data_IF_447018080603
#
_entry.id   IF_447018080603
#
_cell.length_a   1.000
_cell.length_b   1.000
_cell.length_c   1.000
_cell.angle_alpha   90.00
_cell.angle_beta   90.00
_cell.angle_gamma   90.00
#
_symmetry.space_group_name_H-M   'P 1'
#
loop_
_entity.id
_entity.type
_entity.pdbx_description
1 polymer ?
#
# COMPACT_ATOMS: atom_id res chain seq x y z
N UNK A 1 3.27 13.55 51.78
CA UNK A 1 3.47 12.85 50.68
C UNK A 1 2.68 11.54 51.12
N UNK A 2 1.67 11.39 50.78
CA UNK A 2 0.50 10.65 50.97
C UNK A 2 0.59 9.79 49.65
N UNK A 3 0.58 8.28 50.26
CA UNK A 3 0.95 7.47 48.92
C UNK A 3 -0.35 6.57 49.25
N UNK A 4 -1.08 6.59 47.56
CA UNK A 4 -2.83 5.88 48.23
C UNK A 4 -2.31 4.76 46.84
N UNK A 5 -2.09 3.91 47.58
CA UNK A 5 -2.63 2.74 46.88
C UNK A 5 -3.57 2.24 45.98
N UNK A 6 -3.98 2.70 44.75
CA UNK A 6 -5.14 1.81 43.75
C UNK A 6 -4.84 0.35 43.19
N UNK A 7 -5.37 -0.75 44.68
CA UNK A 7 -5.69 -1.72 44.13
C UNK A 7 -6.89 -2.05 44.05
N UNK A 8 -7.40 -3.01 42.45
CA UNK A 8 -8.36 -3.63 42.31
C UNK A 8 -9.20 -2.57 41.44
N UNK A 9 -9.33 -3.00 40.20
CA UNK A 9 -10.67 -3.36 39.32
C UNK A 9 -10.29 -4.16 38.13
N UNK A 10 -10.13 -5.70 38.33
CA UNK A 10 -9.96 -6.78 37.38
C UNK A 10 -11.49 -7.40 37.18
N UNK A 11 -12.33 -6.75 36.50
CA UNK A 11 -13.25 -7.00 35.49
C UNK A 11 -14.31 -6.66 34.50
N UNK A 12 -13.49 -7.10 33.03
CA UNK A 12 -14.57 -7.28 32.25
C UNK A 12 -13.59 -8.61 30.86
N UNK A 13 -13.24 -9.92 31.36
CA UNK A 13 -13.57 -10.63 30.75
C UNK A 13 -14.89 -10.58 29.91
N UNK A 14 -14.66 -10.97 28.27
CA UNK A 14 -16.19 -11.78 27.22
C UNK A 14 -16.52 -10.25 26.44
N UNK A 15 -15.62 -10.17 25.02
CA UNK A 15 -16.70 -9.79 23.99
C UNK A 15 -15.99 -10.92 23.41
N UNK A 16 -17.52 -11.52 22.76
CA UNK A 16 -17.84 -12.93 22.33
C UNK A 16 -16.99 -12.39 20.74
N UNK A 17 -16.59 -13.82 20.15
CA UNK A 17 -15.86 -14.10 19.03
C UNK A 17 -17.10 -14.02 17.58
N UNK A 18 -16.73 -13.66 16.93
CA UNK A 18 -17.03 -13.97 15.63
C UNK A 18 -16.73 -14.52 14.93
N UNK A 19 -16.46 -15.48 14.29
CA UNK A 19 -16.09 -16.89 13.62
C UNK A 19 -16.37 -16.18 11.92
N UNK A 20 -16.18 -15.79 11.59
CA UNK A 20 -16.00 -15.66 9.95
C UNK A 20 -15.91 -16.74 8.52
N UNK A 21 -16.71 -17.56 8.51
CA UNK A 21 -17.05 -18.57 7.67
C UNK A 21 -17.07 -17.85 6.07
N UNK A 22 -15.87 -17.92 5.59
CA UNK A 22 -15.10 -17.10 3.78
C UNK A 22 -15.94 -18.35 2.69
N UNK A 23 -17.01 -18.07 2.32
CA UNK A 23 -17.38 -19.12 0.87
C UNK A 23 -17.44 -17.94 0.13
N UNK A 24 -15.81 -18.35 -0.93
CA UNK A 24 -15.67 -18.07 -2.47
C UNK A 24 -16.51 -18.81 -3.09
N UNK A 25 -17.38 -18.11 -4.23
CA UNK A 25 -17.99 -18.78 -5.07
C UNK A 25 -16.82 -18.34 -6.28
N UNK A 26 -17.05 -19.15 -7.33
CA UNK A 26 -15.76 -18.80 -8.80
C UNK A 26 -16.61 -17.67 -9.31
N UNK A 27 -16.32 -16.40 -9.72
CA UNK A 27 -16.61 -15.66 -10.90
C UNK A 27 -15.65 -15.75 -12.61
N UNK A 28 -17.03 -16.18 -13.23
CA UNK A 28 -16.60 -16.44 -14.38
C UNK A 28 -15.59 -15.03 -15.21
N UNK A 29 -14.87 -15.87 -16.25
CA UNK A 29 -14.32 -14.56 -17.19
C UNK A 29 -15.01 -14.25 -18.17
N UNK A 30 -15.44 -12.67 -18.53
CA UNK A 30 -15.85 -12.20 -19.64
C UNK A 30 -14.81 -11.25 -20.55
N UNK A 31 -14.62 -11.34 -21.15
CA UNK A 31 -13.72 -10.57 -22.58
C UNK A 31 -14.37 -8.74 -22.59
N UNK A 32 -13.33 -7.99 -22.88
CA UNK A 32 -13.30 -7.01 -24.12
C UNK A 32 -12.83 -5.86 -24.05
N UNK A 33 -12.01 -5.14 -24.39
CA UNK A 33 -11.05 -5.48 -25.43
C UNK A 33 -10.21 -4.43 -25.51
N UNK A 34 -9.22 -4.22 -26.60
CA UNK A 34 -7.78 -3.14 -26.56
C UNK A 34 -7.69 -3.44 -28.23
N UNK A 35 -7.99 -2.67 -29.32
CA UNK A 35 -7.73 -2.46 -30.40
C UNK A 35 -6.39 -1.76 -30.69
N UNK A 36 -5.45 -1.69 -31.82
CA UNK A 36 -5.03 -2.43 -32.37
C UNK A 36 -3.88 -1.67 -33.31
N UNK A 37 -2.86 -2.20 -33.78
CA UNK A 37 -2.04 -1.47 -35.10
C UNK A 37 -0.74 -3.29 -34.95
N UNK A 38 -1.03 -4.22 -35.55
CA UNK A 38 -0.23 -4.85 -36.64
C UNK A 38 1.15 -4.59 -36.96
N UNK A 39 2.01 -5.70 -37.10
CA UNK A 39 3.25 -6.04 -37.94
C UNK A 39 2.95 -7.85 -38.06
N UNK A 40 3.36 -8.31 -39.52
CA UNK A 40 2.46 -9.38 -39.85
C UNK A 40 3.12 -10.88 -39.47
N UNK A 41 2.40 -11.70 -39.70
CA UNK A 41 2.21 -13.57 -39.25
C UNK A 41 3.06 -14.24 -40.55
N UNK A 42 3.25 -15.53 -39.87
CA UNK A 42 2.96 -16.77 -39.99
C UNK A 42 2.79 -17.73 -38.43
N UNK A 43 1.43 -18.11 -37.45
CA UNK A 43 0.70 -19.24 -37.79
C UNK A 43 1.99 -20.28 -36.85
N UNK A 44 1.02 -20.59 -35.57
CA UNK A 44 0.10 -20.92 -35.12
C UNK A 44 0.13 -20.88 -33.45
N UNK A 45 -1.22 -20.31 -32.94
CA UNK A 45 -1.86 -19.38 -32.19
C UNK A 45 -1.70 -20.23 -30.67
N UNK A 46 -1.06 -19.42 -29.15
CA UNK A 46 -1.70 -19.65 -28.35
C UNK A 46 -2.19 -18.10 -28.11
N UNK A 47 -3.31 -17.83 -27.33
CA UNK A 47 -4.62 -16.81 -27.07
C UNK A 47 -3.51 -15.24 -26.59
N UNK A 48 -4.19 -14.57 -27.14
CA UNK A 48 -3.43 -12.98 -26.53
C UNK A 48 -3.27 -13.02 -25.22
N UNK A 49 -2.42 -12.31 -24.43
CA UNK A 49 -1.61 -12.39 -23.54
C UNK A 49 -1.98 -10.47 -23.56
N UNK A 50 -2.86 -10.15 -22.96
CA UNK A 50 -3.41 -8.50 -22.96
C UNK A 50 -2.03 -7.33 -21.89
N UNK A 51 -1.80 -6.99 -22.79
CA UNK A 51 -0.89 -6.46 -22.40
C UNK A 51 -0.75 -5.68 -20.90
N UNK A 52 -0.36 -6.37 -19.91
CA UNK A 52 -0.50 -5.34 -18.50
C UNK A 52 1.03 -4.68 -18.43
N UNK A 53 0.65 -3.37 -18.15
CA UNK A 53 1.55 -2.23 -18.22
C UNK A 53 2.45 -2.66 -16.68
N UNK A 54 3.59 -3.71 -17.73
CA UNK A 54 4.91 -4.16 -16.60
C UNK A 54 5.78 -2.57 -16.34
N UNK A 55 5.49 -1.70 -15.70
CA UNK A 55 6.25 -0.76 -15.42
C UNK A 55 7.25 -1.57 -14.12
N UNK A 56 8.41 -1.90 -14.64
CA UNK A 56 9.27 -2.52 -13.46
C UNK A 56 9.68 -1.92 -12.03
N UNK A 57 9.55 -2.64 -10.93
CA UNK A 57 9.58 -2.30 -10.11
C UNK A 57 10.30 -1.28 -9.99
N UNK A 58 11.60 -1.56 -10.50
CA UNK A 58 13.13 -0.71 -10.50
C UNK A 58 12.13 0.58 -11.10
N UNK A 59 11.64 1.07 -12.37
CA UNK A 59 11.45 2.06 -13.27
C UNK A 59 10.39 3.21 -11.89
N UNK A 60 10.01 2.73 -10.95
CA UNK A 60 9.14 3.01 -10.19
C UNK A 60 9.99 3.56 -8.90
N UNK A 61 10.94 2.69 -8.81
CA UNK A 61 11.97 3.86 -7.58
C UNK A 61 13.07 4.75 -7.77
N UNK A 62 13.42 4.31 -9.27
CA UNK A 62 14.14 4.99 -9.96
C UNK A 62 13.64 6.72 -10.25
N UNK A 63 12.29 6.77 -10.79
CA UNK A 63 11.42 7.98 -10.88
C UNK A 63 11.28 8.10 -9.13
N UNK A 64 10.99 7.96 -8.20
CA UNK A 64 10.28 8.45 -6.83
C UNK A 64 11.79 9.03 -5.89
N UNK A 65 12.53 8.98 -6.11
CA UNK A 65 13.90 9.95 -5.76
C UNK A 65 14.01 11.46 -6.52
N UNK A 66 13.06 11.63 -7.73
CA UNK A 66 12.94 13.05 -8.55
C UNK A 66 12.22 13.74 -7.52
N UNK A 67 11.00 13.50 -6.47
CA UNK A 67 9.57 13.87 -5.98
C UNK A 67 10.25 14.46 -4.51
N UNK A 68 9.83 15.61 -4.00
CA UNK A 68 10.32 16.08 -3.02
C UNK A 68 9.21 15.67 -1.69
N UNK A 69 8.38 14.86 -2.07
CA UNK A 69 6.84 15.07 -0.94
C UNK A 69 6.63 13.87 -1.06
N UNK A 70 6.56 13.10 -0.06
CA UNK A 70 5.96 11.74 0.26
C UNK A 70 4.44 11.63 1.31
N UNK A 71 3.62 10.66 1.10
CA UNK A 71 2.58 10.20 1.65
C UNK A 71 3.43 9.20 2.02
N UNK A 72 3.79 8.83 3.77
CA UNK A 72 3.97 7.78 4.49
C UNK A 72 3.20 7.24 4.98
N UNK A 73 3.34 6.02 5.24
CA UNK A 73 2.52 4.87 5.80
C UNK A 73 3.26 4.15 6.87
N UNK A 74 4.00 4.04 7.32
CA UNK A 74 4.94 3.45 8.24
C UNK A 74 6.53 4.08 8.52
N UNK A 75 6.87 3.77 9.68
CA UNK A 75 8.66 4.13 9.52
C UNK A 75 9.09 2.89 10.45
N UNK A 76 9.96 2.41 10.22
CA UNK A 76 10.94 1.11 10.77
C UNK A 76 12.57 1.37 11.01
N UNK A 77 12.74 0.87 12.18
CA UNK A 77 14.32 0.69 11.99
C UNK A 77 15.02 -0.47 11.56
N UNK A 78 14.15 -1.08 11.42
CA UNK A 78 15.04 -2.27 10.41
C UNK A 78 14.30 -2.61 9.03
N UNK A 79 14.72 -3.09 8.23
CA UNK A 79 14.15 -2.66 6.74
C UNK A 79 13.42 -4.04 6.25
N UNK A 80 13.60 -5.26 7.19
CA UNK A 80 12.70 -6.58 6.80
C UNK A 80 11.45 -6.06 7.28
N UNK A 81 11.15 -5.06 8.40
CA UNK A 81 9.67 -5.36 8.78
C UNK A 81 9.25 -4.02 8.19
N UNK A 82 9.94 -2.96 7.40
CA UNK A 82 9.40 -2.30 6.72
C UNK A 82 8.67 -2.83 5.22
N UNK A 83 9.54 -3.95 4.65
CA UNK A 83 9.82 -4.84 3.44
C UNK A 83 8.13 -5.72 3.99
N UNK A 84 7.80 -6.14 4.82
CA UNK A 84 6.97 -7.29 5.33
C UNK A 84 5.91 -6.32 5.62
N UNK A 85 6.01 -4.93 5.99
CA UNK A 85 4.75 -3.83 5.73
C UNK A 85 3.93 -3.71 4.44
N UNK A 86 5.20 -3.62 3.35
CA UNK A 86 5.01 -2.99 1.97
C UNK A 86 3.90 -4.01 1.35
N UNK A 87 4.66 -5.61 1.71
CA UNK A 87 3.93 -6.67 1.19
C UNK A 87 2.57 -6.80 1.88
N UNK A 88 2.33 -6.32 2.85
CA UNK A 88 0.94 -6.14 3.34
C UNK A 88 0.19 -5.23 2.56
N UNK A 89 0.54 -4.41 2.32
CA UNK A 89 -0.29 -2.89 1.69
C UNK A 89 -0.55 -3.57 0.20
N UNK A 90 0.46 -4.21 -0.30
CA UNK A 90 0.70 -4.27 -1.71
C UNK A 90 -0.62 -5.66 -1.46
N UNK A 91 -0.83 -6.52 -0.75
CA UNK A 91 -1.83 -8.07 -0.90
C UNK A 91 -2.88 -7.10 -0.32
N UNK A 92 -3.42 -5.95 0.17
CA UNK A 92 -4.49 -4.82 0.19
C UNK A 92 -4.86 -4.04 -1.07
N UNK A 93 -4.02 -4.22 -2.15
CA UNK A 93 -4.01 -2.96 -3.23
C UNK A 93 -3.63 -2.11 -3.00
N UNK A 94 -2.82 -1.60 -1.87
CA UNK A 94 -1.76 -0.38 -1.76
C UNK A 94 0.17 -1.11 -2.56
N UNK A 95 -0.05 -0.45 -3.58
CA UNK A 95 1.14 -0.48 -4.03
C UNK A 95 1.94 0.37 -3.34
N UNK A 96 3.33 -0.13 -2.82
CA UNK A 96 4.28 1.03 -2.04
C UNK A 96 5.55 0.42 -2.01
N UNK A 97 6.53 1.39 -1.42
CA UNK A 97 8.20 1.16 -1.73
C UNK A 97 8.80 1.32 -0.39
N UNK A 98 10.18 1.37 -0.57
CA UNK A 98 10.89 1.69 1.34
C UNK A 98 11.89 2.50 0.25
N UNK A 99 11.85 3.86 1.39
CA UNK A 99 12.83 4.64 1.51
C UNK A 99 13.57 4.76 2.14
N UNK A 100 14.96 4.78 2.61
CA UNK A 100 15.68 5.24 3.94
C UNK A 100 16.07 6.69 4.13
N UNK A 101 16.09 6.83 4.88
CA UNK A 101 16.37 8.57 5.63
C UNK A 101 16.04 8.77 6.85
N UNK A 102 17.66 9.25 7.20
CA UNK A 102 18.03 8.95 7.92
C UNK A 102 17.92 8.25 9.13
N UNK A 103 18.50 6.36 8.58
CA UNK A 103 18.50 5.35 9.88
C UNK A 103 17.40 4.89 9.82
N UNK A 104 15.87 5.04 9.16
CA UNK A 104 14.87 5.09 9.04
C UNK A 104 14.19 4.25 7.45
N UNK A 105 13.42 3.32 7.67
CA UNK A 105 13.34 2.52 6.39
C UNK A 105 11.34 3.00 6.70
N UNK A 106 11.20 3.53 5.71
CA UNK A 106 10.03 5.07 5.75
C UNK A 106 9.18 3.88 4.10
N UNK A 107 7.96 3.49 4.58
CA UNK A 107 7.01 2.91 3.51
C UNK A 107 6.18 4.04 3.04
N UNK A 108 6.73 4.16 1.85
CA UNK A 108 5.84 5.32 0.82
C UNK A 108 4.81 4.23 0.08
N UNK A 109 3.84 5.21 0.12
CA UNK A 109 2.57 4.89 -0.89
C UNK A 109 2.39 5.75 -2.09
N UNK A 110 2.46 6.85 -1.82
CA UNK A 110 2.37 7.75 -3.00
C UNK A 110 3.54 8.84 -2.85
N UNK A 111 4.26 9.77 -4.09
CA UNK A 111 5.21 10.90 -3.73
C UNK A 111 4.72 11.72 -5.12
N UNK A 112 4.93 12.56 -4.60
CA UNK A 112 4.74 13.86 -5.54
C UNK A 112 5.87 15.22 -5.29
N UNK A 113 5.76 16.24 -6.80
CA UNK A 113 6.34 17.23 -6.92
C UNK A 113 6.21 18.36 -6.10
N UNK A 114 4.15 18.60 -5.67
CA UNK A 114 4.34 19.87 -5.14
C UNK A 114 3.21 19.49 -4.23
N UNK A 115 3.62 20.48 -2.43
CA UNK A 115 3.20 20.26 -1.51
C UNK A 115 1.72 20.23 -1.57
N UNK A 116 0.97 20.97 -2.24
CA UNK A 116 -0.50 20.94 -2.41
C UNK A 116 -1.46 20.04 -2.92
N UNK A 117 -0.39 19.32 -3.99
CA UNK A 117 -1.29 18.03 -4.26
C UNK A 117 -0.78 16.46 -3.81
N UNK A 118 0.29 16.86 -2.50
CA UNK A 118 0.54 15.99 -1.94
C UNK A 118 -0.31 15.71 -0.28
N UNK A 119 -0.85 17.11 -0.09
CA UNK A 119 -1.56 17.53 0.90
C UNK A 119 -3.01 17.15 0.73
N UNK A 120 -3.83 17.39 -0.43
CA UNK A 120 -5.07 17.07 -0.92
C UNK A 120 -5.01 15.49 -1.11
N UNK A 121 -4.11 14.53 -1.34
CA UNK A 121 -4.02 13.14 -1.38
C UNK A 121 -3.57 12.61 -0.40
N UNK A 122 -3.51 13.31 0.82
CA UNK A 122 -2.89 13.22 2.34
C UNK A 122 -4.81 13.00 3.01
N UNK A 123 -5.23 14.10 2.71
CA UNK A 123 -6.53 14.63 3.42
C UNK A 123 -7.03 13.60 2.74
N UNK A 124 -7.71 13.45 1.67
CA UNK A 124 -7.93 12.48 1.22
C UNK A 124 -8.30 10.96 1.81
N UNK A 125 -7.10 10.20 1.42
CA UNK A 125 -6.79 8.67 1.93
C UNK A 125 -6.82 8.86 3.72
N UNK A 126 -6.73 10.38 4.21
CA UNK A 126 -6.87 10.06 5.82
C UNK A 126 -8.44 9.99 5.85
N UNK A 127 -9.57 10.18 4.42
CA UNK A 127 -10.90 10.12 4.86
C UNK A 127 -11.33 8.70 5.02
N UNK A 128 -10.60 7.78 4.12
CA UNK A 128 -11.31 7.03 3.61
C UNK A 128 -10.91 5.86 4.72
N UNK A 129 -9.40 6.13 5.13
CA UNK A 129 -8.97 4.84 6.33
C UNK A 129 -8.51 5.63 7.44
N UNK A 130 -9.15 4.65 8.99
CA UNK A 130 -9.14 5.48 10.12
C UNK A 130 -7.60 5.02 10.36
N UNK A 131 -7.03 4.06 9.92
CA UNK A 131 -5.62 3.60 10.58
C UNK A 131 -4.85 3.27 9.36
N UNK A 132 -3.55 3.28 9.19
CA UNK A 132 -2.72 3.78 10.17
C UNK A 132 -2.64 5.68 9.88
N UNK A 133 -1.93 5.95 10.77
CA UNK A 133 -1.85 7.37 10.39
C UNK A 133 -0.77 7.99 9.34
N UNK A 134 -0.98 8.14 8.32
CA UNK A 134 -0.49 8.59 7.29
C UNK A 134 0.34 10.10 7.48
N UNK A 135 1.38 10.12 7.26
CA UNK A 135 1.60 11.75 7.17
C UNK A 135 2.76 12.32 5.89
N UNK A 136 2.94 13.50 5.83
CA UNK A 136 3.55 14.03 4.76
C UNK A 136 4.98 13.64 4.92
N UNK A 137 6.26 13.67 4.55
CA UNK A 137 7.55 13.93 4.52
C UNK A 137 7.97 14.81 3.46
N UNK A 138 8.86 15.62 3.60
CA UNK A 138 9.66 16.46 2.47
C UNK A 138 11.06 15.28 2.66
N UNK A 139 11.25 15.66 1.77
CA UNK A 139 12.91 15.01 1.70
C UNK A 139 14.17 16.26 1.90
#
# INVERSE_FOLDING_TARGET
MVKFNFFLILVFLLFSGCKDKKTVTPVEKGNIAEQTVKKSVPELTPAPEKPEPKLTTEQIAESRNSFDYHIVAASYNNITQANNFKNRLYKKGYPSLVLEQKGKFRVVMQSFNKKETALKELIRLRKLNKTPDLWLLHQ
#
